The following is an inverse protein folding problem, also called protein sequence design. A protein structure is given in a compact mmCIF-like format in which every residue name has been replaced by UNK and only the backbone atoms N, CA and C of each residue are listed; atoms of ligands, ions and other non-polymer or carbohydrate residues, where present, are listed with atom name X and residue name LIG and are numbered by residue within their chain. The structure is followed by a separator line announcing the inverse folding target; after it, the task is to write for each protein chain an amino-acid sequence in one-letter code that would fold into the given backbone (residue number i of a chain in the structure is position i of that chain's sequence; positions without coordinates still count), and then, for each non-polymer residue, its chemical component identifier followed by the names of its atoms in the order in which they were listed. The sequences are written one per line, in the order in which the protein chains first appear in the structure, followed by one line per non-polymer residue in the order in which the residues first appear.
data_IF_667363642302
#
_entry.id   IF_667363642302
#
_cell.length_a   1.000
_cell.length_b   1.000
_cell.length_c   1.000
_cell.angle_alpha   90.00
_cell.angle_beta   90.00
_cell.angle_gamma   90.00
#
_symmetry.space_group_name_H-M   'P 1'
#
loop_
_entity.id
_entity.type
_entity.pdbx_description
1 polymer ?
#
# COMPACT_ATOMS: atom_id res chain seq x y z
N UNK A 1 1.69 -13.72 -46.61
CA UNK A 1 2.40 -14.75 -45.98
C UNK A 1 3.39 -13.84 -44.90
N UNK A 2 3.36 -13.55 -43.85
CA UNK A 2 4.37 -12.33 -43.37
C UNK A 2 4.87 -13.10 -42.43
N UNK A 3 6.78 -13.29 -42.10
CA UNK A 3 7.18 -13.46 -41.25
C UNK A 3 7.50 -12.82 -40.43
N UNK A 4 7.01 -12.92 -38.76
CA UNK A 4 7.30 -12.04 -37.93
C UNK A 4 8.74 -12.65 -37.46
N UNK A 5 9.91 -12.28 -37.27
CA UNK A 5 10.86 -12.24 -36.25
C UNK A 5 10.74 -12.17 -35.26
N UNK A 6 11.08 -13.01 -34.08
CA UNK A 6 11.27 -12.89 -33.01
C UNK A 6 12.69 -12.26 -32.70
N UNK A 7 12.55 -11.33 -31.58
CA UNK A 7 14.22 -11.10 -31.17
C UNK A 7 14.35 -11.59 -30.02
N UNK A 8 15.52 -12.50 -29.80
CA UNK A 8 15.77 -12.86 -28.54
C UNK A 8 16.91 -12.01 -27.63
N UNK A 9 16.22 -12.13 -26.67
CA UNK A 9 16.60 -10.75 -25.42
C UNK A 9 17.74 -11.58 -24.92
N UNK A 10 19.09 -11.51 -25.23
CA UNK A 10 20.28 -11.78 -24.23
C UNK A 10 20.36 -11.71 -22.37
N UNK A 11 20.38 -12.11 -22.02
CA UNK A 11 20.19 -12.20 -20.48
C UNK A 11 21.98 -12.24 -20.19
N UNK A 12 22.37 -10.90 -19.62
CA UNK A 12 23.62 -11.17 -18.90
C UNK A 12 24.27 -12.19 -18.31
N UNK A 13 25.05 -12.92 -17.85
CA UNK A 13 25.74 -13.38 -16.48
C UNK A 13 25.62 -12.38 -15.34
N UNK A 14 25.39 -12.38 -14.57
CA UNK A 14 25.87 -11.36 -12.98
C UNK A 14 26.01 -12.98 -12.21
N UNK A 15 27.32 -12.69 -11.43
CA UNK A 15 28.08 -13.37 -10.96
C UNK A 15 26.76 -13.56 -9.44
N UNK A 16 26.30 -14.54 -9.19
CA UNK A 16 25.50 -14.70 -8.17
C UNK A 16 26.01 -15.25 -6.88
N UNK A 17 26.39 -13.67 -5.71
CA UNK A 17 26.64 -13.98 -4.14
C UNK A 17 25.63 -14.34 -3.43
N UNK A 18 26.30 -15.45 -2.38
CA UNK A 18 25.05 -16.61 -1.99
C UNK A 18 23.84 -15.46 -0.65
N UNK A 19 23.71 -13.98 -0.70
CA UNK A 19 22.47 -13.17 -0.40
C UNK A 19 21.19 -13.53 -0.80
N UNK A 20 20.89 -14.20 -1.40
CA UNK A 20 19.15 -14.36 -2.35
C UNK A 20 18.97 -15.92 -1.35
N UNK A 21 18.19 -15.82 -0.29
CA UNK A 21 17.36 -16.48 0.08
C UNK A 21 16.51 -16.62 -1.39
N UNK A 22 16.42 -17.82 -2.24
CA UNK A 22 15.55 -17.76 -3.77
C UNK A 22 14.22 -17.72 -4.05
N UNK A 23 13.64 -16.94 -4.66
CA UNK A 23 12.35 -16.92 -4.71
C UNK A 23 11.50 -18.08 -5.33
N UNK A 24 11.31 -19.20 -4.31
CA UNK A 24 10.59 -20.44 -4.40
C UNK A 24 9.39 -19.80 -3.96
N UNK A 25 8.14 -20.13 -4.63
CA UNK A 25 6.86 -20.66 -4.32
C UNK A 25 6.95 -21.64 -2.90
N UNK A 26 7.24 -20.50 -1.52
CA UNK A 26 7.48 -21.48 -0.42
C UNK A 26 5.58 -21.51 0.34
N UNK A 27 5.67 -23.00 0.10
CA UNK A 27 3.99 -23.99 1.03
C UNK A 27 3.81 -23.04 2.50
N UNK A 28 4.94 -22.60 3.01
CA UNK A 28 4.52 -22.31 4.01
C UNK A 28 5.27 -20.53 4.82
N UNK A 29 4.31 -19.50 4.64
CA UNK A 29 5.27 -18.48 5.25
C UNK A 29 5.61 -18.35 6.73
N UNK A 30 5.23 -19.37 7.51
CA UNK A 30 5.39 -19.71 8.92
C UNK A 30 7.17 -20.33 9.02
N UNK A 31 7.20 -21.38 8.31
CA UNK A 31 8.70 -21.82 7.69
C UNK A 31 9.74 -20.34 7.51
N UNK A 32 9.32 -19.41 6.59
CA UNK A 32 10.20 -18.08 6.11
C UNK A 32 10.23 -17.49 7.27
N UNK A 33 9.37 -17.22 8.32
CA UNK A 33 9.38 -16.30 9.75
C UNK A 33 9.87 -17.29 10.64
N UNK A 34 10.29 -18.24 10.94
CA UNK A 34 10.80 -18.92 11.85
C UNK A 34 12.64 -19.22 11.40
N UNK A 35 12.90 -19.35 9.80
CA UNK A 35 14.16 -19.37 9.42
C UNK A 35 14.63 -17.68 9.60
N UNK A 36 14.25 -16.48 9.54
CA UNK A 36 14.37 -15.27 9.41
C UNK A 36 14.55 -14.64 11.26
N UNK A 37 14.15 -15.54 11.76
CA UNK A 37 14.00 -15.44 13.48
C UNK A 37 15.43 -16.69 13.65
N UNK A 38 15.84 -17.21 13.18
CA UNK A 38 16.62 -18.52 13.71
C UNK A 38 18.22 -17.38 13.35
N UNK A 39 18.42 -17.06 12.22
CA UNK A 39 19.42 -16.24 12.06
C UNK A 39 19.99 -14.92 12.90
N UNK A 40 21.39 -14.76 13.34
CA UNK A 40 21.91 -13.96 13.92
C UNK A 40 21.63 -12.88 13.62
N UNK A 41 21.32 -11.65 14.96
CA UNK A 41 21.21 -10.80 14.75
C UNK A 41 21.82 -9.80 13.64
N UNK A 42 20.95 -8.75 13.35
CA UNK A 42 21.57 -7.95 12.31
C UNK A 42 22.62 -8.41 10.94
N UNK A 43 21.73 -9.30 10.56
CA UNK A 43 22.29 -10.13 9.13
C UNK A 43 21.43 -9.84 8.08
N UNK A 44 20.42 -9.99 8.28
CA UNK A 44 18.91 -9.63 7.19
C UNK A 44 19.16 -8.72 7.06
N UNK A 45 19.59 -8.53 5.41
CA UNK A 45 18.64 -6.78 4.79
C UNK A 45 18.02 -7.05 3.61
N UNK A 46 17.77 -8.40 3.53
CA UNK A 46 16.18 -8.48 2.43
C UNK A 46 15.46 -9.56 3.23
N UNK A 47 14.28 -9.52 3.42
CA UNK A 47 13.06 -10.60 3.33
C UNK A 47 11.95 -10.61 2.56
N UNK A 48 11.66 -11.52 2.32
CA UNK A 48 10.39 -12.10 1.11
C UNK A 48 9.45 -13.23 1.62
N UNK A 49 8.08 -13.00 1.88
CA UNK A 49 7.60 -13.75 2.20
C UNK A 49 6.37 -14.00 1.32
N UNK A 50 6.12 -15.30 0.80
CA UNK A 50 4.59 -15.05 -0.04
C UNK A 50 4.09 -16.38 0.76
N UNK A 51 3.00 -16.25 1.54
CA UNK A 51 2.04 -17.57 1.75
C UNK A 51 1.04 -17.85 1.09
N UNK A 52 -0.22 -18.77 1.28
CA UNK A 52 -0.98 -18.90 0.99
C UNK A 52 -1.89 -19.40 1.88
N UNK A 53 -1.36 -19.56 3.16
CA UNK A 53 -1.13 -20.51 4.33
C UNK A 53 -2.48 -19.35 5.44
N UNK A 54 -3.47 -19.83 5.88
CA UNK A 54 -4.63 -19.36 7.13
C UNK A 54 -4.15 -18.97 8.41
N UNK A 55 -3.63 -19.95 8.26
CA UNK A 55 -3.40 -20.84 10.10
C UNK A 55 -2.06 -19.98 10.66
N UNK A 56 -1.00 -19.30 10.14
CA UNK A 56 0.09 -18.72 10.52
C UNK A 56 -0.45 -17.82 11.73
N UNK A 57 -0.85 -17.93 13.31
CA UNK A 57 -1.08 -16.64 14.32
C UNK A 57 0.45 -17.07 14.96
N UNK A 58 1.53 -16.17 13.94
CA UNK A 58 2.41 -16.33 14.91
C UNK A 58 2.94 -15.23 15.93
N UNK A 59 2.70 -15.13 17.35
CA UNK A 59 3.16 -13.84 17.94
C UNK A 59 4.67 -13.71 18.10
N UNK A 60 5.44 -14.09 16.98
CA UNK A 60 6.86 -13.90 17.08
C UNK A 60 7.46 -12.31 15.76
N UNK A 61 6.27 -12.59 14.83
CA UNK A 61 7.00 -11.53 13.75
C UNK A 61 7.72 -10.59 14.26
N UNK A 62 7.09 -9.62 14.79
CA UNK A 62 7.08 -7.76 15.53
C UNK A 62 8.53 -8.52 16.34
N UNK A 63 9.01 -9.53 16.73
CA UNK A 63 10.27 -9.81 17.72
C UNK A 63 11.33 -10.23 16.64
N UNK A 64 11.29 -10.89 15.62
CA UNK A 64 11.64 -11.33 14.32
C UNK A 64 11.94 -9.93 13.46
N UNK A 65 11.69 -8.81 13.18
CA UNK A 65 11.74 -7.56 12.89
C UNK A 65 12.70 -7.09 13.73
N UNK A 66 12.18 -6.86 14.55
CA UNK A 66 13.02 -6.06 15.91
C UNK A 66 14.36 -6.63 16.12
N UNK A 67 15.37 -7.89 15.76
CA UNK A 67 16.24 -8.68 15.74
C UNK A 67 17.17 -8.10 14.75
N UNK A 68 16.48 -7.93 13.38
CA UNK A 68 17.33 -6.79 12.08
C UNK A 68 16.80 -5.97 11.69
N UNK A 69 16.26 -4.96 12.63
CA UNK A 69 15.95 -3.49 12.65
C UNK A 69 16.88 -2.49 11.92
N UNK A 70 18.23 -3.15 12.14
CA UNK A 70 19.36 -1.78 11.63
C UNK A 70 20.02 -2.29 10.41
N UNK A 71 19.41 -4.13 10.19
CA UNK A 71 20.13 -4.37 8.70
C UNK A 71 19.32 -4.35 7.31
N UNK A 72 17.77 -4.58 8.02
CA UNK A 72 16.53 -5.12 6.54
C UNK A 72 16.16 -3.69 6.15
N UNK A 73 16.43 -3.83 4.90
CA UNK A 73 16.44 -2.64 3.65
C UNK A 73 15.77 -2.94 3.04
N UNK A 74 14.94 -4.29 3.13
CA UNK A 74 13.98 -4.66 1.53
C UNK A 74 13.02 -5.19 2.23
N UNK A 75 11.75 -5.74 2.39
CA UNK A 75 10.57 -6.14 2.59
C UNK A 75 9.63 -6.42 1.50
N UNK A 76 9.22 -7.53 1.32
CA UNK A 76 8.08 -7.89 0.61
C UNK A 76 6.91 -8.91 1.20
N UNK A 77 6.14 -8.54 1.07
CA UNK A 77 5.59 -9.60 1.79
C UNK A 77 3.70 -9.32 0.89
N UNK A 78 3.45 -10.86 0.50
CA UNK A 78 2.35 -10.95 -0.20
C UNK A 78 1.44 -12.30 0.56
N UNK A 79 0.43 -12.53 0.65
CA UNK A 79 -0.66 -13.01 1.20
C UNK A 79 -0.01 -13.43 2.52
N UNK A 80 0.77 -13.04 3.62
CA UNK A 80 1.02 -13.30 4.45
C UNK A 80 0.37 -12.68 5.78
N UNK A 81 -0.84 -13.80 5.80
CA UNK A 81 -1.89 -12.95 7.13
C UNK A 81 -0.90 -13.20 8.74
N UNK A 82 0.47 -13.09 9.04
CA UNK A 82 1.19 -13.06 10.14
C UNK A 82 1.19 -12.02 10.13
N UNK A 83 1.59 -10.63 9.55
CA UNK A 83 2.14 -9.52 9.88
C UNK A 83 1.54 -8.64 10.73
N UNK A 84 -0.31 -9.00 11.00
CA UNK A 84 -0.98 -8.47 11.68
C UNK A 84 -0.51 -7.52 13.07
N UNK A 85 -1.45 -5.93 13.29
CA UNK A 85 -1.01 -5.06 13.85
C UNK A 85 0.14 -4.84 14.57
N UNK A 86 1.01 -5.93 15.24
CA UNK A 86 2.06 -5.53 16.05
C UNK A 86 3.80 -5.40 14.63
N UNK A 87 3.92 -6.46 13.96
CA UNK A 87 4.70 -6.94 13.23
C UNK A 87 4.67 -5.42 11.97
N UNK A 88 3.57 -5.28 11.31
CA UNK A 88 3.66 -3.36 10.30
C UNK A 88 4.19 -2.45 11.24
N UNK A 89 3.63 -2.60 12.32
CA UNK A 89 4.08 -1.54 13.24
C UNK A 89 5.33 -1.41 13.72
N UNK A 90 6.47 -2.32 13.91
CA UNK A 90 7.40 -2.37 14.06
C UNK A 90 8.37 -2.34 12.89
N UNK A 91 7.84 -2.48 11.81
CA UNK A 91 8.65 -1.90 10.66
C UNK A 91 8.42 -0.59 10.21
N UNK A 92 6.87 -0.66 10.22
CA UNK A 92 6.58 1.53 10.05
C UNK A 92 7.37 2.30 11.16
N UNK A 93 7.38 1.75 12.31
CA UNK A 93 7.63 2.78 13.48
C UNK A 93 9.61 2.41 13.54
N UNK A 94 10.08 1.31 13.71
CA UNK A 94 11.07 0.83 14.24
C UNK A 94 12.22 0.72 12.97
N UNK A 95 12.03 -0.05 11.75
CA UNK A 95 13.07 -0.33 10.73
C UNK A 95 13.61 1.18 10.32
N UNK A 96 14.58 1.90 10.56
CA UNK A 96 15.03 2.82 10.14
C UNK A 96 15.63 3.41 8.75
N UNK A 97 16.08 1.51 8.31
CA UNK A 97 17.18 0.85 7.27
C UNK A 97 16.50 0.95 6.04
N UNK A 98 15.01 0.75 6.60
CA UNK A 98 14.23 -0.17 5.03
C UNK A 98 14.25 1.38 3.98
N UNK A 99 14.44 0.13 2.61
CA UNK A 99 14.82 1.19 1.56
C UNK A 99 13.15 0.99 0.61
N UNK A 100 13.16 -0.08 0.81
CA UNK A 100 12.07 -1.13 -0.41
C UNK A 100 10.87 -1.66 1.10
N UNK A 101 9.30 -0.79 0.65
CA UNK A 101 8.60 -2.05 1.44
C UNK A 101 7.44 -2.17 0.45
N UNK A 102 7.01 -3.71 0.24
CA UNK A 102 6.30 -3.89 -1.00
C UNK A 102 4.81 -4.90 -0.09
N UNK A 103 4.19 -4.95 0.28
CA UNK A 103 2.57 -5.52 0.67
C UNK A 103 1.65 -5.70 -0.03
N UNK A 104 1.50 -7.10 -0.48
CA UNK A 104 0.63 -7.20 -1.84
C UNK A 104 -0.41 -7.91 -1.04
N UNK A 105 -1.60 -7.72 -1.26
CA UNK A 105 -2.96 -8.56 -1.16
C UNK A 105 -2.95 -9.46 -2.11
N UNK A 106 -3.56 -10.66 -1.82
CA UNK A 106 -3.22 -12.20 -2.76
C UNK A 106 -4.76 -12.48 -2.66
N UNK A 107 -5.90 -11.67 -2.61
CA UNK A 107 -6.92 -11.72 -3.07
C UNK A 107 -8.44 -12.39 -2.64
N UNK A 108 -8.31 -12.88 -0.66
CA UNK A 108 -8.78 -13.85 -0.19
C UNK A 108 -9.45 -13.17 1.02
N UNK A 109 -8.86 -12.30 1.88
CA UNK A 109 -9.11 -11.48 3.27
C UNK A 109 -8.72 -10.37 3.17
N UNK A 110 -9.65 -9.53 4.17
CA UNK A 110 -8.99 -8.33 4.69
C UNK A 110 -7.49 -8.16 5.36
N UNK A 111 -7.03 -9.28 5.65
CA UNK A 111 -6.44 -9.95 6.26
C UNK A 111 -5.12 -9.43 6.17
N UNK A 112 -4.75 -9.29 4.58
CA UNK A 112 -3.01 -8.96 4.32
C UNK A 112 -3.31 -7.36 3.77
N UNK A 113 -3.39 -6.48 4.28
CA UNK A 113 -3.18 -5.16 3.89
C UNK A 113 -3.12 -4.28 5.12
N UNK A 114 -2.36 -3.20 5.41
CA UNK A 114 -2.25 -2.33 6.33
C UNK A 114 -3.84 -1.65 6.51
N UNK A 115 -4.33 -1.88 8.00
CA UNK A 115 -5.52 -1.12 7.87
C UNK A 115 -5.40 0.53 8.26
N UNK A 116 -6.40 1.17 7.35
CA UNK A 116 -6.25 2.39 7.57
C UNK A 116 -6.22 3.15 8.83
N UNK A 117 -6.47 2.68 10.05
CA UNK A 117 -6.14 2.97 11.96
C UNK A 117 -4.90 3.08 11.83
N UNK A 118 -3.98 1.64 11.63
CA UNK A 118 -3.09 1.37 11.66
C UNK A 118 -2.23 2.14 10.93
N UNK A 119 -2.24 2.47 9.75
CA UNK A 119 -1.59 3.61 9.21
C UNK A 119 -0.93 4.57 9.16
N UNK A 120 -2.32 5.22 9.85
CA UNK A 120 -2.16 6.52 10.71
C UNK A 120 -1.87 6.96 12.08
N UNK A 121 -1.68 5.77 12.65
CA UNK A 121 -1.53 5.46 14.04
C UNK A 121 -0.15 6.20 15.01
N UNK A 122 0.73 5.72 13.67
CA UNK A 122 1.86 6.16 14.09
C UNK A 122 2.99 7.09 12.82
N UNK A 123 3.44 7.84 13.14
CA UNK A 123 4.40 8.51 11.88
C UNK A 123 5.16 7.21 11.65
N UNK A 124 5.78 6.95 10.84
CA UNK A 124 6.56 6.51 9.56
C UNK A 124 8.08 6.92 9.80
N UNK A 125 8.69 5.90 10.53
CA UNK A 125 10.11 6.42 10.55
C UNK A 125 11.31 6.20 9.62
N UNK A 126 11.01 5.76 8.45
CA UNK A 126 12.01 5.52 7.34
C UNK A 126 12.39 7.07 6.73
N UNK A 127 13.93 7.13 6.23
CA UNK A 127 14.48 8.55 5.93
C UNK A 127 14.32 7.97 4.40
N UNK A 128 14.83 6.64 4.01
CA UNK A 128 15.70 6.86 2.97
C UNK A 128 14.60 5.48 2.01
N UNK A 129 13.11 5.59 2.23
CA UNK A 129 12.79 5.00 1.96
C UNK A 129 12.63 5.51 0.53
N UNK A 130 12.64 4.51 -0.99
CA UNK A 130 13.05 4.99 -2.43
C UNK A 130 12.15 4.09 -3.17
N UNK A 131 11.25 2.83 -2.70
CA UNK A 131 9.82 2.33 -3.27
C UNK A 131 9.11 2.14 -2.23
N UNK A 132 8.01 2.13 -2.38
CA UNK A 132 6.90 2.18 -1.18
C UNK A 132 5.82 1.66 -2.21
N UNK A 133 5.15 0.29 -1.98
CA UNK A 133 4.06 -0.22 -2.52
C UNK A 133 3.06 -0.88 -1.20
N UNK A 134 2.13 -0.42 -0.43
CA UNK A 134 1.54 -0.60 0.50
C UNK A 134 -0.10 -0.94 0.11
N UNK A 135 -0.40 -2.05 0.62
CA UNK A 135 -2.11 -2.20 0.45
C UNK A 135 -2.95 -1.50 1.83
N UNK A 136 -3.48 -0.32 1.45
CA UNK A 136 -3.98 0.21 2.81
C UNK A 136 -5.77 -0.33 2.74
N UNK A 137 -6.40 -1.20 3.90
CA UNK A 137 -7.10 -1.64 3.97
C UNK A 137 -8.31 -0.41 4.43
N UNK A 138 -8.91 0.13 3.67
CA UNK A 138 -10.50 0.79 4.08
C UNK A 138 -11.58 0.37 4.46
N UNK A 139 -12.44 0.79 5.23
CA UNK A 139 -13.51 0.42 5.78
C UNK A 139 -14.61 1.04 4.33
N UNK A 140 -15.56 0.07 3.93
CA UNK A 140 -16.31 0.79 2.90
C UNK A 140 -17.28 1.55 3.01
N UNK A 141 -17.79 1.54 4.46
CA UNK A 141 -18.67 2.76 5.06
C UNK A 141 -17.78 3.83 5.47
N UNK A 142 -18.25 4.75 5.16
CA UNK A 142 -19.14 5.69 4.82
C UNK A 142 -19.12 5.91 3.07
N UNK A 143 -18.06 5.87 2.70
CA UNK A 143 -17.59 6.66 1.35
C UNK A 143 -17.94 5.92 0.32
N UNK A 144 -17.71 4.91 0.21
CA UNK A 144 -18.17 3.44 -0.71
C UNK A 144 -19.11 2.61 -0.99
N UNK A 145 -19.72 2.32 -0.07
CA UNK A 145 -21.34 1.99 0.41
C UNK A 145 -21.27 2.71 1.61
N UNK A 146 -22.99 2.63 1.66
CA UNK A 146 -23.78 2.88 2.46
C UNK A 146 -25.12 2.33 2.53
N UNK A 147 -26.09 1.73 3.23
CA UNK A 147 -27.43 1.67 2.23
C UNK A 147 -28.34 2.55 2.38
N UNK A 148 -28.69 2.24 1.48
CA UNK A 148 -29.93 3.53 0.81
C UNK A 148 -29.31 4.71 0.16
N UNK A 149 -27.51 4.93 0.65
CA UNK A 149 -26.94 5.99 -0.03
C UNK A 149 -26.12 5.58 -1.38
N UNK A 150 -26.18 6.38 -2.40
CA UNK A 150 -25.32 6.36 -3.61
C UNK A 150 -24.32 6.67 -3.46
N UNK A 151 -23.18 5.77 -3.58
CA UNK A 151 -21.52 5.82 -3.46
C UNK A 151 -21.19 7.33 -3.64
N UNK A 152 -20.54 7.50 -2.99
CA UNK A 152 -19.49 9.09 -2.96
C UNK A 152 -19.07 9.42 -4.35
N UNK A 153 -18.71 8.29 -4.89
CA UNK A 153 -17.94 8.70 -6.68
C UNK A 153 -19.22 9.40 -7.77
N UNK A 154 -20.67 8.24 -7.82
CA UNK A 154 -21.90 8.42 -8.21
C UNK A 154 -22.87 10.17 -7.89
N UNK A 155 -22.42 9.79 -7.00
CA UNK A 155 -23.47 11.60 -6.48
C UNK A 155 -22.95 12.00 -7.39
N UNK A 156 -24.49 12.89 -7.40
CA UNK A 156 -24.17 14.23 -8.11
C UNK A 156 -23.54 15.62 -7.86
N UNK A 157 -23.57 16.47 -8.36
CA UNK A 157 -23.09 18.00 -7.79
C UNK A 157 -24.11 18.69 -7.50
N UNK A 158 -24.14 19.63 -6.41
CA UNK A 158 -22.87 19.42 -5.26
C UNK A 158 -22.79 18.25 -4.39
N UNK A 159 -22.11 17.75 -4.11
CA UNK A 159 -21.89 16.81 -2.85
C UNK A 159 -21.70 17.26 -1.53
N UNK A 160 -22.90 17.48 -0.83
CA UNK A 160 -22.48 17.10 0.82
C UNK A 160 -21.98 15.76 1.52
N UNK A 161 -20.65 16.39 2.18
CA UNK A 161 -20.50 14.67 2.86
C UNK A 161 -21.09 14.94 4.06
N UNK A 162 -21.36 13.76 4.49
CA UNK A 162 -21.70 13.58 6.34
C UNK A 162 -20.36 13.65 6.82
N UNK A 163 -20.73 13.62 7.99
CA UNK A 163 -19.60 13.65 9.35
C UNK A 163 -18.68 12.69 9.02
N UNK A 164 -19.18 11.27 9.03
CA UNK A 164 -18.24 10.08 8.96
C UNK A 164 -17.55 9.99 7.98
N UNK A 165 -17.73 10.48 6.56
CA UNK A 165 -17.29 11.04 5.28
C UNK A 165 -16.34 11.64 5.15
N UNK A 166 -16.32 13.03 5.99
CA UNK A 166 -15.59 13.92 6.77
C UNK A 166 -14.22 13.34 7.44
N UNK A 167 -14.87 12.94 8.66
CA UNK A 167 -13.72 11.73 8.61
C UNK A 167 -12.86 10.89 7.86
N UNK A 168 -13.01 9.81 7.32
CA UNK A 168 -13.10 9.27 6.52
C UNK A 168 -11.98 9.80 5.39
N UNK A 169 -12.19 10.82 5.04
CA UNK A 169 -11.47 11.76 4.13
C UNK A 169 -10.43 12.53 5.18
N UNK A 170 -10.40 12.72 6.23
CA UNK A 170 -9.05 12.79 6.96
C UNK A 170 -8.23 11.83 7.56
N UNK A 171 -8.82 10.26 7.73
CA UNK A 171 -7.55 9.51 7.80
C UNK A 171 -7.08 9.04 6.79
N UNK A 172 -7.99 9.61 5.05
CA UNK A 172 -6.98 9.29 4.12
C UNK A 172 -5.97 10.41 3.61
N UNK A 173 -6.12 12.00 4.17
CA UNK A 173 -4.97 12.67 4.14
C UNK A 173 -4.38 12.34 5.33
N UNK A 174 -4.30 11.77 6.38
CA UNK A 174 -3.15 11.55 7.23
C UNK A 174 -2.51 10.21 6.70
N UNK A 175 -2.73 9.30 5.89
CA UNK A 175 -2.14 8.49 4.95
C UNK A 175 -0.91 9.26 4.27
N UNK A 176 -1.45 10.08 3.03
CA UNK A 176 -1.06 10.68 1.93
C UNK A 176 -0.15 12.03 2.69
N UNK A 177 -0.14 12.49 4.10
CA UNK A 177 0.92 13.50 4.98
C UNK A 177 2.46 12.57 4.96
N UNK A 178 2.18 11.22 5.60
CA UNK A 178 3.23 10.49 5.41
C UNK A 178 3.93 9.78 4.62
N UNK A 179 3.17 9.61 3.61
CA UNK A 179 3.82 9.15 2.30
C UNK A 179 4.40 10.54 1.94
N UNK A 180 3.65 11.81 2.17
CA UNK A 180 4.63 12.78 1.22
C UNK A 180 5.92 13.40 2.02
N UNK A 181 5.73 12.77 3.37
CA UNK A 181 7.25 12.75 4.25
C UNK A 181 8.63 12.19 3.71
N UNK A 182 8.28 11.24 2.72
CA UNK A 182 9.29 10.09 2.28
C UNK A 182 9.68 11.21 0.98
N UNK A 183 10.57 11.73 1.32
CA UNK A 183 10.98 12.82 0.39
C UNK A 183 12.24 12.02 -0.61
N UNK A 184 13.27 10.66 -0.27
CA UNK A 184 13.55 9.94 -0.84
C UNK A 184 13.12 8.94 -1.75
N UNK A 185 11.24 8.90 -1.89
CA UNK A 185 10.64 8.23 -2.41
C UNK A 185 11.15 8.11 -4.03
N UNK A 186 10.77 7.37 -4.84
CA UNK A 186 11.24 7.58 -6.23
C UNK A 186 10.10 6.46 -7.08
N UNK A 187 9.67 5.50 -6.17
CA UNK A 187 8.57 4.96 -6.72
C UNK A 187 7.71 4.50 -6.02
N UNK A 188 6.39 4.84 -6.10
CA UNK A 188 4.63 4.61 -5.38
C UNK A 188 3.85 4.00 -5.76
N UNK A 189 3.28 3.03 -5.29
CA UNK A 189 2.67 2.07 -5.94
C UNK A 189 1.41 2.47 -4.91
N UNK A 190 0.34 2.89 -5.02
CA UNK A 190 -0.48 2.94 -3.60
C UNK A 190 -1.57 2.25 -3.99
N UNK A 191 -2.03 1.02 -3.48
CA UNK A 191 -3.16 0.21 -3.37
C UNK A 191 -4.20 0.24 -2.55
N UNK A 192 -5.74 0.16 -2.89
CA UNK A 192 -6.73 0.44 -1.76
C UNK A 192 -7.55 -1.03 -1.89
N UNK A 193 -7.67 -1.18 -0.81
CA UNK A 193 -8.72 -2.68 0.02
C UNK A 193 -9.88 -2.30 0.22
N UNK A 194 -10.89 -2.26 -0.40
CA UNK A 194 -12.09 -1.87 0.56
C UNK A 194 -12.76 -2.96 1.52
N UNK A 195 -13.24 -3.02 2.34
CA UNK A 195 -13.33 -3.79 3.23
C UNK A 195 -14.98 -3.83 4.05
N UNK A 196 -15.58 -4.60 4.39
CA UNK A 196 -16.68 -4.62 4.88
C UNK A 196 -16.06 -5.03 6.63
N UNK A 197 -16.14 -4.53 7.53
CA UNK A 197 -15.67 -4.53 8.86
C UNK A 197 -16.76 -5.46 9.27
N UNK A 198 -18.00 -6.02 9.03
CA UNK A 198 -19.03 -6.77 9.76
C UNK A 198 -19.14 -7.77 8.98
N UNK A 199 -17.60 -8.00 7.55
CA UNK A 199 -17.45 -9.54 6.93
C UNK A 199 -18.66 -9.92 6.44
N UNK A 200 -19.44 -9.20 5.94
CA UNK A 200 -20.88 -9.15 5.57
C UNK A 200 -20.76 -9.64 3.59
N UNK A 201 -19.67 -9.08 3.31
CA UNK A 201 -19.44 -8.36 1.81
C UNK A 201 -18.59 -9.25 1.43
N UNK A 202 -18.56 -9.82 0.02
CA UNK A 202 -17.06 -10.17 -0.20
C UNK A 202 -16.36 -8.80 -0.55
N UNK A 203 -14.75 -9.07 -0.42
CA UNK A 203 -14.34 -8.04 -0.83
C UNK A 203 -14.15 -7.20 -2.31
N UNK A 204 -13.94 -6.07 -2.33
CA UNK A 204 -14.23 -6.01 -3.93
C UNK A 204 -12.62 -5.44 -4.54
N UNK A 205 -12.56 -6.39 -5.37
CA UNK A 205 -11.63 -6.29 -6.08
C UNK A 205 -11.17 -5.53 -7.46
N UNK A 206 -12.62 -4.84 -7.56
CA UNK A 206 -12.57 -3.88 -8.77
C UNK A 206 -12.16 -2.49 -8.99
N UNK A 207 -10.31 -2.47 -9.55
CA UNK A 207 -9.75 -1.37 -9.22
C UNK A 207 -10.60 0.18 -9.69
N UNK A 208 -11.65 0.28 -10.44
CA UNK A 208 -12.01 0.99 -10.64
C UNK A 208 -13.02 1.48 -9.89
N UNK A 209 -13.73 0.93 -9.08
CA UNK A 209 -14.34 1.59 -7.48
C UNK A 209 -13.14 1.61 -6.85
N UNK A 210 -12.06 1.11 -6.37
CA UNK A 210 -11.25 0.79 -5.63
C UNK A 210 -10.05 2.57 -5.77
N UNK A 211 -10.71 3.18 -6.04
CA UNK A 211 -9.58 4.72 -5.72
C UNK A 211 -10.03 5.37 -4.00
N UNK A 212 -8.87 5.89 -4.63
CA UNK A 212 -7.74 6.69 -2.71
C UNK A 212 -8.64 7.69 -2.98
N UNK A 213 -9.56 8.54 -1.94
CA UNK A 213 -10.24 9.32 -2.43
C UNK A 213 -9.32 10.64 -2.38
N UNK A 214 -9.57 11.84 -2.98
CA UNK A 214 -9.56 12.74 -3.06
C UNK A 214 -7.58 12.90 -3.57
N UNK A 215 -7.33 12.27 -3.72
CA UNK A 215 -5.38 12.11 -4.15
C UNK A 215 -4.96 13.21 -5.16
N UNK A 216 -6.11 12.74 -6.69
CA UNK A 216 -5.90 13.30 -7.59
C UNK A 216 -7.11 14.06 -7.67
N UNK A 217 -7.71 14.95 -7.05
CA UNK A 217 -9.19 15.66 -7.15
C UNK A 217 -8.38 17.15 -7.34
N UNK A 218 -8.28 17.72 -8.33
CA UNK A 218 -8.19 19.15 -8.55
C UNK A 218 -9.37 20.32 -7.74
N UNK A 219 -8.90 21.02 -6.54
CA UNK A 219 -9.33 21.64 -5.73
C UNK A 219 -10.87 22.47 -6.44
N UNK A 220 -12.14 21.72 -6.01
CA UNK A 220 -13.39 22.77 -6.37
C UNK A 220 -13.64 23.72 -4.86
N UNK A 221 -13.02 25.15 -4.65
CA UNK A 221 -13.73 25.61 -3.56
C UNK A 221 -15.20 25.48 -3.37
N UNK A 222 -15.89 25.30 -4.47
CA UNK A 222 -17.29 25.91 -4.51
C UNK A 222 -18.08 24.64 -4.08
N UNK A 223 -17.26 23.15 -4.36
CA UNK A 223 -18.09 21.97 -3.94
C UNK A 223 -17.52 21.36 -2.50
N UNK A 224 -16.73 22.09 -1.89
CA UNK A 224 -15.90 21.43 -0.59
C UNK A 224 -15.00 20.59 -0.80
N UNK A 225 -14.49 20.24 -1.75
CA UNK A 225 -13.90 19.23 -2.00
C UNK A 225 -12.82 18.78 -1.85
N UNK A 226 -12.21 18.06 -0.88
CA UNK A 226 -10.33 17.71 -0.67
C UNK A 226 -9.61 17.70 -1.98
N UNK A 227 -8.82 18.31 -1.71
CA UNK A 227 -7.98 18.09 -2.93
C UNK A 227 -6.52 18.05 -2.12
N UNK A 228 -5.64 17.03 -2.15
CA UNK A 228 -4.06 16.01 -1.59
C UNK A 228 -3.43 15.95 -2.44
N UNK A 229 -3.48 16.46 -3.50
CA UNK A 229 -2.45 16.40 -4.68
C UNK A 229 -1.32 17.34 -4.23
N UNK A 230 -1.44 18.33 -3.75
CA UNK A 230 -0.69 19.28 -3.05
C UNK A 230 0.07 18.99 -2.14
N UNK A 231 -0.14 17.60 -1.46
CA UNK A 231 1.06 16.66 -0.80
C UNK A 231 1.95 16.31 -1.56
N UNK A 232 1.82 15.62 -2.72
CA UNK A 232 2.64 14.75 -3.74
C UNK A 232 4.00 16.16 -3.61
N UNK A 233 3.50 17.57 -3.60
CA UNK A 233 4.78 18.59 -4.36
C UNK A 233 5.83 17.78 -3.24
N UNK A 234 5.98 17.74 -1.95
CA UNK A 234 7.13 17.09 -1.65
C UNK A 234 8.07 16.06 -2.01
N UNK A 235 7.50 15.26 -2.80
CA UNK A 235 7.83 13.89 -3.18
C UNK A 235 8.73 14.26 -4.82
N UNK A 236 10.03 15.31 -4.77
CA UNK A 236 10.67 15.62 -5.43
C UNK A 236 11.47 14.75 -6.57
N UNK A 237 11.87 13.67 -5.61
CA UNK A 237 12.43 12.18 -6.76
C UNK A 237 11.19 11.39 -7.30
N UNK A 238 10.29 11.18 -7.12
CA UNK A 238 9.03 10.20 -7.54
C UNK A 238 9.46 10.65 -8.70
N UNK A 239 10.02 9.31 -9.41
CA UNK A 239 9.23 9.19 -11.12
C UNK A 239 8.14 8.12 -11.31
N UNK A 240 7.74 7.52 -10.20
CA UNK A 240 6.64 6.28 -11.17
C UNK A 240 5.82 6.79 -10.08
N UNK A 241 4.50 7.04 -10.31
CA UNK A 241 3.30 6.68 -9.36
C UNK A 241 2.03 5.56 -10.05
N UNK A 242 1.56 5.04 -9.40
CA UNK A 242 0.93 3.79 -9.63
C UNK A 242 0.09 3.80 -8.35
N UNK A 243 -0.89 2.44 -8.74
CA UNK A 243 -2.06 2.03 -8.05
C UNK A 243 -3.38 2.56 -8.25
N UNK A 244 -4.00 2.44 -7.14
CA UNK A 244 -5.12 2.78 -6.77
C UNK A 244 -5.73 4.04 -6.87
N UNK A 245 -5.80 4.58 -8.14
CA UNK A 245 -5.61 6.48 -8.50
C UNK A 245 -6.62 6.63 -9.91
N UNK A 246 -7.77 7.08 -9.34
CA UNK A 246 -8.54 7.38 -10.83
C UNK A 246 -7.93 8.67 -11.35
N UNK A 247 -7.60 8.85 -12.45
CA UNK A 247 -7.13 10.04 -13.25
C UNK A 247 -8.49 10.33 -13.77
N UNK A 248 -8.75 9.29 -14.44
CA UNK A 248 -10.44 9.69 -15.09
C UNK A 248 -12.03 9.74 -14.39
N UNK A 249 -12.19 11.26 -14.02
CA UNK A 249 -13.04 11.16 -13.35
C UNK A 249 -13.85 12.25 -14.25
N UNK A 250 -14.74 12.87 -14.07
CA UNK A 250 -15.42 14.25 -14.80
C UNK A 250 -15.00 15.34 -13.38
N UNK A 251 -14.10 14.98 -12.51
CA UNK A 251 -13.19 15.63 -11.67
C UNK A 251 -12.24 16.24 -12.66
N UNK A 252 -11.89 15.64 -13.85
CA UNK A 252 -10.73 16.36 -14.53
C UNK A 252 -11.31 17.39 -15.73
N UNK A 253 -12.78 17.55 -15.76
CA UNK A 253 -13.13 17.61 -17.18
C UNK A 253 -14.04 19.12 -16.20
N UNK A 254 -13.39 20.21 -15.78
CA UNK A 254 -13.48 21.22 -15.85
C UNK A 254 -12.67 22.02 -17.03
N UNK A 255 -13.25 22.36 -18.05
CA UNK A 255 -12.57 22.76 -19.05
C UNK A 255 -11.42 24.53 -18.79
N UNK A 256 -10.22 24.05 -18.70
CA UNK A 256 -9.54 25.18 -19.04
C UNK A 256 -10.05 26.70 -19.41
N UNK A 257 -11.00 27.29 -19.27
CA UNK A 257 -11.71 28.28 -19.22
C UNK A 257 -10.42 29.06 -19.15
N UNK A 258 -9.64 29.94 -20.16
CA UNK A 258 -8.45 31.05 -20.16
C UNK A 258 -9.64 32.36 -19.10
N UNK A 259 -8.56 32.54 -18.21
CA UNK A 259 -8.73 34.19 -17.91
C UNK A 259 -8.28 34.66 -18.85
#
# INVERSE_FOLDING_TARGET
MEQRKADVFEAGDEDWDLTWITRRQCVDGELDLRIFGALPPQQVQEFSCASNSTDAHDLYAGSTYRRHLCTLQKVHSSGCVSIRDKADQVLLMECTTLEVLEIDWSGRRHEECIDLEDAINFPWSYTNMRRLEPTIGVPDEPLHLHIGVEPYKKRSQPKMLSAAEIEQFAQSEAVYRQICALTDLDYLNLKILLYDPEGNRPISDDVEFNAFPGLLSICNRRYRRPNYFHHLAGLTKLKDLFGSVLAITEEIHVPMGGQ
#
